data_IF_935351561000
#
_entry.id   IF_935351561000
#
_cell.length_a   1.000
_cell.length_b   1.000
_cell.length_c   1.000
_cell.angle_alpha   90.00
_cell.angle_beta   90.00
_cell.angle_gamma   90.00
#
_symmetry.space_group_name_H-M   'P 1'
#
loop_
_entity.id
_entity.type
_entity.pdbx_description
1 polymer ?
#
# COMPACT_ATOMS: atom_id res chain seq x y z
N UNK A 1 -9.66 -0.84 18.88
CA UNK A 1 -8.52 -0.24 18.80
C UNK A 1 -7.51 -1.35 18.66
N UNK A 2 -7.57 -2.58 19.30
CA UNK A 2 -6.35 -3.52 19.14
C UNK A 2 -6.33 -3.69 17.33
N UNK A 3 -7.46 -4.00 16.27
CA UNK A 3 -7.00 -4.37 15.16
C UNK A 3 -6.36 -3.44 14.40
N UNK A 4 -7.21 -2.28 14.14
CA UNK A 4 -6.62 -0.94 13.64
C UNK A 4 -5.31 -0.99 13.94
N UNK A 5 -4.90 -1.17 15.28
CA UNK A 5 -3.57 -0.77 15.45
C UNK A 5 -2.64 -2.11 14.82
N UNK A 6 -3.19 -2.97 14.68
CA UNK A 6 -2.81 -4.40 13.90
C UNK A 6 -2.25 -3.64 12.47
N UNK A 7 -3.23 -3.25 12.23
CA UNK A 7 -3.21 -2.83 10.29
C UNK A 7 -2.06 -2.03 10.03
N UNK A 8 -1.97 -1.00 10.84
CA UNK A 8 -1.30 0.51 10.80
C UNK A 8 0.19 -0.18 10.87
N UNK A 9 0.61 -0.83 12.11
CA UNK A 9 1.54 -1.84 12.26
C UNK A 9 1.81 -2.92 11.20
N UNK A 10 1.30 -3.77 10.64
CA UNK A 10 1.66 -4.37 9.24
C UNK A 10 2.11 -3.50 7.83
N UNK A 11 1.17 -2.18 8.13
CA UNK A 11 1.34 -1.42 6.63
C UNK A 11 2.81 -0.87 6.96
N UNK A 12 2.65 -0.22 7.91
CA UNK A 12 4.11 0.95 8.29
C UNK A 12 5.42 -0.44 7.67
N UNK A 13 5.13 -1.73 8.36
CA UNK A 13 6.37 -2.77 8.41
C UNK A 13 6.43 -3.20 6.70
N UNK A 14 4.87 -3.23 6.12
CA UNK A 14 5.21 -3.73 4.83
C UNK A 14 5.70 -2.79 4.24
N UNK A 15 5.78 -1.22 4.30
CA UNK A 15 6.69 -0.10 3.26
C UNK A 15 8.02 0.29 3.65
N UNK A 16 8.21 0.01 5.00
CA UNK A 16 9.82 -0.52 5.46
C UNK A 16 9.98 -1.42 4.96
N UNK A 17 9.94 -2.24 4.60
CA UNK A 17 10.69 -3.37 3.81
C UNK A 17 10.97 -3.16 2.52
N UNK A 18 9.70 -2.67 1.71
CA UNK A 18 9.48 -2.01 0.59
C UNK A 18 10.36 -0.94 0.36
N UNK A 19 10.31 -0.33 0.79
CA UNK A 19 11.45 1.13 0.96
C UNK A 19 12.78 1.22 0.76
N UNK A 20 12.99 -0.63 0.99
CA UNK A 20 14.44 -0.91 0.45
C UNK A 20 14.81 -1.06 -0.81
N UNK A 21 14.23 -1.68 -1.06
CA UNK A 21 14.20 -2.38 -3.00
C UNK A 21 13.64 -1.02 -3.79
N UNK A 22 14.34 -1.93 -4.80
CA UNK A 22 14.44 -0.72 -6.28
C UNK A 22 15.17 0.51 -6.15
N UNK A 23 16.20 0.44 -5.43
CA UNK A 23 17.08 1.61 -5.10
C UNK A 23 17.91 2.01 -6.45
N UNK A 24 17.50 3.46 -6.56
CA UNK A 24 18.48 3.89 -7.82
C UNK A 24 18.88 5.13 -7.53
N UNK A 25 20.26 5.80 -8.27
CA UNK A 25 20.54 6.74 -7.88
C UNK A 25 20.04 7.58 -8.44
N UNK A 26 19.67 9.15 -7.59
CA UNK A 26 19.06 10.20 -7.57
C UNK A 26 17.77 10.03 -7.80
N UNK A 27 17.33 8.94 -7.14
CA UNK A 27 15.75 8.79 -6.51
C UNK A 27 15.55 8.18 -5.27
N UNK A 28 14.79 8.83 -4.36
CA UNK A 28 14.66 8.54 -3.35
C UNK A 28 12.92 8.03 -3.40
N UNK A 29 13.22 6.78 -2.26
CA UNK A 29 11.76 6.42 -1.43
C UNK A 29 11.18 6.84 -0.23
N UNK A 30 10.47 7.89 -0.32
CA UNK A 30 10.03 8.05 0.48
C UNK A 30 8.34 7.77 1.38
N UNK A 31 8.42 7.14 2.33
CA UNK A 31 7.59 6.69 3.00
C UNK A 31 6.93 8.21 3.90
N UNK A 32 5.59 7.66 3.31
CA UNK A 32 4.77 9.07 4.00
C UNK A 32 3.37 8.69 4.71
N UNK A 33 3.34 8.92 6.10
CA UNK A 33 2.75 8.43 6.95
C UNK A 33 1.27 9.41 7.46
N UNK A 34 0.47 9.63 6.97
CA UNK A 34 -0.95 10.19 7.90
C UNK A 34 -1.71 9.22 8.61
N UNK A 35 -1.11 9.12 9.72
CA UNK A 35 -1.94 8.46 10.97
C UNK A 35 -3.20 8.79 11.87
N UNK A 36 -3.11 10.20 11.54
CA UNK A 36 -4.68 10.45 12.16
C UNK A 36 -6.09 10.39 11.25
N UNK A 37 -5.27 10.62 9.62
CA UNK A 37 -6.31 10.31 8.51
C UNK A 37 -6.42 8.81 8.16
N UNK A 38 -5.02 8.09 8.32
CA UNK A 38 -4.71 6.73 7.89
C UNK A 38 -4.56 6.61 6.58
N UNK A 39 -3.43 7.68 6.04
CA UNK A 39 -3.41 7.21 5.25
C UNK A 39 -2.04 6.92 4.80
N UNK A 40 -1.35 5.85 3.96
CA UNK A 40 -0.17 5.34 3.89
C UNK A 40 0.69 5.33 2.93
N UNK A 41 2.03 6.02 2.27
CA UNK A 41 2.06 5.92 0.83
C UNK A 41 3.62 5.36 1.06
N UNK A 42 4.34 4.60 0.08
CA UNK A 42 5.66 4.60 -0.64
C UNK A 42 5.93 5.64 -1.75
N UNK A 43 6.58 6.71 -1.79
CA UNK A 43 6.36 7.39 -2.86
C UNK A 43 8.07 7.48 -3.34
N UNK A 44 8.27 6.91 -4.96
CA UNK A 44 9.38 7.76 -5.48
C UNK A 44 9.68 8.52 -6.16
N UNK A 45 10.69 9.43 -5.63
CA UNK A 45 10.68 11.08 -5.81
C UNK A 45 11.83 11.45 -6.39
N UNK A 46 12.60 11.47 -7.42
CA UNK A 46 14.16 12.07 -7.77
C UNK A 46 14.33 12.24 -9.11
N UNK A 47 15.53 12.22 -9.99
CA UNK A 47 15.45 12.46 -11.17
C UNK A 47 16.26 10.81 -11.55
N UNK A 48 16.36 10.43 -13.25
CA UNK A 48 17.09 9.97 -13.36
C UNK A 48 18.06 10.69 -14.58
N UNK A 49 18.63 11.18 -14.90
CA UNK A 49 19.17 12.35 -15.89
C UNK A 49 18.41 13.09 -16.02
N UNK A 50 17.83 13.59 -16.92
CA UNK A 50 16.93 14.41 -16.93
C UNK A 50 15.61 13.87 -17.33
N UNK A 51 15.03 12.94 -16.60
CA UNK A 51 13.60 12.38 -16.57
C UNK A 51 13.55 12.43 -15.36
N UNK A 52 12.41 12.76 -14.87
CA UNK A 52 11.54 13.41 -13.69
C UNK A 52 10.77 11.73 -13.45
N UNK A 53 11.69 11.27 -12.21
CA UNK A 53 10.68 10.49 -11.48
C UNK A 53 10.06 10.61 -10.38
N UNK A 54 8.43 10.54 -10.64
CA UNK A 54 6.95 11.07 -9.05
C UNK A 54 6.44 10.21 -9.23
N UNK A 55 6.17 8.80 -8.75
CA UNK A 55 4.92 8.17 -8.48
C UNK A 55 5.01 7.62 -7.00
N UNK A 56 3.60 7.10 -6.33
CA UNK A 56 3.49 6.29 -5.90
C UNK A 56 3.56 4.96 -6.36
N UNK A 57 4.53 3.98 -5.81
CA UNK A 57 4.51 2.93 -5.55
C UNK A 57 3.83 2.04 -4.86
N UNK A 58 3.34 2.18 -3.59
CA UNK A 58 2.25 1.70 -2.70
C UNK A 58 1.24 2.63 -2.55
N UNK A 59 0.00 2.43 -2.20
CA UNK A 59 -0.65 3.09 -1.57
C UNK A 59 -2.04 2.81 -0.62
N UNK A 60 -2.06 2.96 0.80
CA UNK A 60 -3.05 1.54 1.78
C UNK A 60 -3.81 3.11 2.01
N UNK A 61 -5.03 2.81 2.37
CA UNK A 61 -5.81 3.61 3.55
C UNK A 61 -6.14 2.68 4.84
N UNK A 62 -6.68 3.29 5.89
CA UNK A 62 -7.48 2.34 6.23
C UNK A 62 -8.90 3.14 6.33
N UNK A 63 -10.02 2.30 6.03
CA UNK A 63 -10.96 2.90 5.98
C UNK A 63 -11.99 1.48 6.65
N UNK A 64 -13.59 2.38 7.09
CA UNK A 64 -14.35 1.17 7.58
C UNK A 64 -14.00 0.07 8.35
N UNK A 65 -12.79 0.15 8.91
CA UNK A 65 -11.75 -1.43 9.69
C UNK A 65 -11.50 -2.19 8.26
N UNK A 66 -10.87 -1.64 7.74
CA UNK A 66 -10.47 -2.51 6.27
C UNK A 66 -9.40 -1.54 6.17
N UNK A 67 -7.86 -2.21 5.02
CA UNK A 67 -7.27 -2.65 4.61
C UNK A 67 -7.73 -1.81 3.03
N UNK A 68 -7.69 -0.42 2.31
CA UNK A 68 -8.00 -0.32 0.90
C UNK A 68 -6.55 -0.55 0.16
N UNK A 69 -6.17 -0.89 -0.28
CA UNK A 69 -4.99 -0.74 -1.93
C UNK A 69 -5.41 0.01 -2.76
N UNK A 70 -4.46 1.43 -2.61
CA UNK A 70 -5.42 2.15 -3.71
C UNK A 70 -4.59 2.29 -4.70
N UNK A 71 -2.88 1.83 -5.08
CA UNK A 71 -2.03 2.06 -5.78
C UNK A 71 -1.17 0.62 -5.21
N UNK A 72 -0.62 -0.12 -6.75
CA UNK A 72 0.17 -1.50 -6.49
C UNK A 72 1.00 -0.83 -7.85
N UNK A 73 2.33 -0.58 -8.07
CA UNK A 73 2.66 -0.02 -9.72
C UNK A 73 3.94 -0.88 -9.70
N UNK A 74 3.61 -2.62 -9.06
CA UNK A 74 4.71 -3.71 -9.02
C UNK A 74 3.95 -4.49 -9.44
N UNK A 75 4.99 -5.72 -9.53
CA UNK A 75 4.75 -7.23 -9.28
C UNK A 75 4.41 -7.84 -8.73
N UNK A 76 4.25 -7.37 -7.38
CA UNK A 76 4.02 -7.53 -5.55
C UNK A 76 2.86 -7.93 -5.20
N UNK A 77 2.59 -9.38 -5.27
CA UNK A 77 1.75 -9.88 -4.97
C UNK A 77 1.49 -9.75 -3.17
N UNK A 78 1.10 -8.60 -3.14
CA UNK A 78 1.14 -7.98 -1.60
C UNK A 78 -0.01 -8.59 -0.63
N UNK A 79 -0.76 -9.37 -1.43
CA UNK A 79 -2.00 -10.27 -0.42
C UNK A 79 -1.35 -11.26 0.33
N UNK A 80 -0.52 -11.87 -0.90
CA UNK A 80 0.45 -12.66 0.17
C UNK A 80 1.51 -12.54 1.76
N UNK A 81 1.69 -10.94 1.22
CA UNK A 81 2.68 -10.54 2.23
C UNK A 81 1.60 -10.25 3.40
N UNK A 82 0.60 -9.44 3.30
CA UNK A 82 -0.59 -9.31 4.48
C UNK A 82 -0.98 -10.38 4.66
N UNK A 83 -1.45 -11.75 4.19
CA UNK A 83 -1.90 -12.89 4.43
C UNK A 83 -1.23 -13.07 5.60
N UNK A 84 0.46 -13.29 5.34
CA UNK A 84 1.54 -13.80 6.42
C UNK A 84 2.08 -12.92 7.43
N UNK A 85 1.12 -11.84 7.42
CA UNK A 85 1.12 -10.49 8.53
C UNK A 85 -0.55 -11.20 9.52
N UNK A 86 -0.79 -11.81 9.02
CA UNK A 86 -2.28 -12.33 9.77
C UNK A 86 -3.42 -11.57 9.02
N UNK A 87 -3.48 -10.81 7.85
CA UNK A 87 -4.58 -10.15 7.58
C UNK A 87 -5.37 -11.06 6.50
N UNK A 88 -6.40 -11.26 6.47
CA UNK A 88 -7.00 -12.20 5.57
C UNK A 88 -7.56 -11.13 4.58
N UNK A 89 -7.78 -11.80 3.47
CA UNK A 89 -8.12 -11.24 2.00
C UNK A 89 -9.78 -10.30 2.24
N UNK A 90 -10.25 -10.79 3.15
CA UNK A 90 -11.56 -10.17 3.16
C UNK A 90 -11.39 -9.00 4.27
N UNK A 91 -10.41 -8.74 4.02
CA UNK A 91 -9.99 -7.23 5.50
C UNK A 91 -9.31 -6.49 4.28
N UNK A 92 -9.17 -6.87 3.36
CA UNK A 92 -8.68 -5.96 1.93
C UNK A 92 -9.39 -5.95 0.87
N UNK A 93 -9.63 -4.35 0.60
CA UNK A 93 -10.56 -3.51 -0.78
C UNK A 93 -9.33 -3.34 -1.51
N UNK A 94 -9.53 -3.79 -2.66
CA UNK A 94 -8.79 -3.18 -4.45
C UNK A 94 -8.95 -2.13 -4.18
N UNK A 95 -8.82 -0.81 -3.90
CA UNK A 95 -9.33 0.13 -4.21
C UNK A 95 -9.74 1.06 -5.25
N UNK A 96 -8.11 0.43 -6.51
CA UNK A 96 -8.24 0.93 -8.09
C UNK A 96 -9.00 0.50 -8.64
N UNK A 97 -9.80 -0.89 -8.14
CA UNK A 97 -10.63 -2.04 -9.10
C UNK A 97 -12.11 -0.94 -9.21
N UNK A 98 -12.36 -0.70 -10.39
CA UNK A 98 -14.09 -0.14 -10.01
C UNK A 98 -14.59 -0.70 -9.07
N UNK A 99 -15.81 0.16 -8.09
CA UNK A 99 -16.59 -0.88 -7.45
C UNK A 99 -17.35 -1.93 -7.85
N UNK A 100 -17.95 -2.02 -9.03
CA UNK A 100 -19.01 -2.91 -9.52
C UNK A 100 -17.56 -4.60 -9.98
N UNK A 101 -16.29 -4.11 -9.54
CA UNK A 101 -15.61 -4.81 -10.27
C UNK A 101 -15.29 -5.90 -8.82
N UNK A 102 -15.73 -5.17 -7.56
CA UNK A 102 -14.98 -5.73 -6.68
C UNK A 102 -15.36 -6.97 -6.07
N UNK A 103 -17.16 -7.26 -6.41
CA UNK A 103 -17.74 -8.41 -6.20
C UNK A 103 -17.59 -9.60 -6.76
N UNK A 104 -16.30 -9.45 -8.25
CA UNK A 104 -16.17 -10.93 -8.82
C UNK A 104 -14.40 -11.06 -8.22
N UNK A 105 -14.05 -10.16 -7.20
CA UNK A 105 -12.65 -11.03 -6.97
C UNK A 105 -12.67 -11.53 -5.74
N UNK A 106 -11.61 -11.94 -5.27
CA UNK A 106 -12.00 -12.84 -3.77
C UNK A 106 -11.03 -11.51 -2.48
N UNK A 107 -11.26 -10.36 -2.61
CA UNK A 107 -11.24 -9.30 -1.52
C UNK A 107 -12.52 -8.78 -1.21
N UNK A 108 -12.20 -8.39 -0.43
CA UNK A 108 -13.66 -7.17 0.13
C UNK A 108 -14.24 -6.59 -0.89
N UNK A 109 -15.34 -6.01 -0.65
CA UNK A 109 -15.86 -4.65 -1.91
C UNK A 109 -15.55 -3.20 -1.16
N UNK A 110 -16.00 -3.45 0.04
CA UNK A 110 -15.49 -2.41 0.88
C UNK A 110 -15.27 -2.30 2.48
#
# INVERSE_FOLDING_TARGET
MDRLNHYRQCIRAFLDRYSQFWQENGVENQIIIDSEHDHYLLLKAGWVGDRRIYYPVFHFDIKDEKIWVQENTTDVELDKDLEAMGISKQEIVVGFHHPLMREHSEFATA
#
